data_IF_855885524713
#
_entry.id   IF_855885524713
#
_cell.length_a   1.000
_cell.length_b   1.000
_cell.length_c   1.000
_cell.angle_alpha   90.00
_cell.angle_beta   90.00
_cell.angle_gamma   90.00
#
_symmetry.space_group_name_H-M   'P 1'
#
loop_
_entity.id
_entity.type
_entity.pdbx_description
1 polymer ?
#
# COMPACT_ATOMS: atom_id res chain seq x y z
N UNK A 1 -32.39 -17.06 47.32
CA UNK A 1 -33.84 -15.89 46.88
C UNK A 1 -33.03 -14.76 45.91
N UNK A 2 -33.87 -15.23 44.82
CA UNK A 2 -34.53 -14.26 43.94
C UNK A 2 -34.22 -13.10 43.61
N UNK A 3 -34.32 -13.12 42.39
CA UNK A 3 -34.42 -13.14 41.29
C UNK A 3 -34.14 -11.88 40.08
N UNK A 4 -34.02 -12.22 39.02
CA UNK A 4 -34.63 -11.91 37.50
C UNK A 4 -33.89 -10.08 37.29
N UNK A 5 -33.73 -9.96 35.71
CA UNK A 5 -34.04 -10.28 34.93
C UNK A 5 -33.49 -9.37 33.77
N UNK A 6 -33.37 -9.51 32.26
CA UNK A 6 -34.26 -10.06 31.35
C UNK A 6 -33.78 -8.05 30.42
N UNK A 7 -33.47 -8.69 29.16
CA UNK A 7 -33.86 -8.54 27.77
C UNK A 7 -33.30 -7.31 27.44
N UNK A 8 -32.64 -7.31 26.42
CA UNK A 8 -32.48 -6.32 25.27
C UNK A 8 -31.68 -6.69 24.05
N UNK A 9 -32.62 -7.53 23.52
CA UNK A 9 -32.37 -7.96 21.89
C UNK A 9 -33.11 -7.00 21.28
N UNK A 10 -32.16 -6.32 20.51
CA UNK A 10 -32.49 -5.34 19.35
C UNK A 10 -31.79 -5.53 17.86
N UNK A 11 -32.91 -5.77 17.04
CA UNK A 11 -32.74 -6.33 15.74
C UNK A 11 -32.13 -5.51 15.23
N UNK A 12 -31.32 -5.57 14.37
CA UNK A 12 -30.59 -5.03 13.38
C UNK A 12 -30.57 -5.62 12.36
N UNK A 13 -31.95 -5.96 11.59
CA UNK A 13 -31.86 -6.52 10.06
C UNK A 13 -32.96 -4.95 9.72
N UNK A 14 -32.12 -4.79 7.72
CA UNK A 14 -33.26 -4.20 6.95
C UNK A 14 -32.16 -2.54 6.87
N UNK A 15 -31.20 -2.52 5.91
CA UNK A 15 -31.13 -1.30 5.40
C UNK A 15 -30.16 -1.40 3.97
N UNK A 16 -30.57 -2.58 2.85
CA UNK A 16 -29.26 -2.53 1.83
C UNK A 16 -29.79 -3.12 0.76
N UNK A 17 -31.51 -2.29 0.50
CA UNK A 17 -31.51 -3.49 -1.11
C UNK A 17 -32.44 -2.21 -1.25
N UNK A 18 -32.69 -0.96 -1.80
CA UNK A 18 -33.27 0.18 -2.29
C UNK A 18 -32.95 1.39 -3.13
N UNK A 19 -31.58 1.60 -3.83
CA UNK A 19 -30.97 2.50 -4.29
C UNK A 19 -30.91 2.18 -5.31
N UNK A 20 -30.70 0.92 -6.04
CA UNK A 20 -30.28 0.80 -7.60
C UNK A 20 -31.14 0.94 -8.24
N UNK A 21 -32.57 1.05 -8.27
CA UNK A 21 -33.32 0.90 -8.85
C UNK A 21 -33.93 2.58 -10.18
N UNK A 22 -33.39 3.36 -9.48
CA UNK A 22 -34.14 5.24 -10.25
C UNK A 22 -33.14 5.26 -11.01
N UNK A 23 -31.50 4.75 -11.04
CA UNK A 23 -31.06 4.97 -12.38
C UNK A 23 -31.17 4.75 -13.62
N UNK A 24 -31.88 3.22 -13.39
CA UNK A 24 -31.59 2.73 -14.95
C UNK A 24 -33.06 2.89 -15.77
N UNK A 25 -34.31 3.74 -14.43
CA UNK A 25 -35.35 3.92 -15.42
C UNK A 25 -35.40 5.22 -15.98
N UNK A 26 -34.43 5.95 -16.34
CA UNK A 26 -34.14 7.43 -16.98
C UNK A 26 -33.41 7.45 -17.98
N UNK A 27 -33.44 6.51 -18.57
CA UNK A 27 -32.23 6.35 -20.14
C UNK A 27 -33.03 5.97 -20.79
N UNK A 28 -34.38 5.10 -20.42
CA UNK A 28 -35.24 4.26 -21.41
C UNK A 28 -35.93 5.20 -21.73
N UNK A 29 -36.56 6.54 -21.33
CA UNK A 29 -37.86 7.62 -21.92
C UNK A 29 -37.47 8.16 -23.21
N UNK A 30 -36.56 8.69 -23.49
CA UNK A 30 -35.95 9.25 -24.52
C UNK A 30 -36.31 9.03 -26.27
N UNK A 31 -36.99 7.73 -26.17
CA UNK A 31 -36.68 7.01 -27.84
C UNK A 31 -38.81 6.89 -27.70
N UNK A 32 -39.40 7.46 -27.81
CA UNK A 32 -40.54 7.58 -28.97
C UNK A 32 -41.29 8.91 -28.28
N UNK A 33 -41.01 9.46 -29.49
CA UNK A 33 -42.32 10.22 -30.27
C UNK A 33 -42.30 11.41 -31.06
N UNK A 34 -41.62 10.51 -32.50
CA UNK A 34 -41.84 11.99 -33.55
C UNK A 34 -42.90 10.94 -34.79
N UNK A 35 -43.89 10.54 -34.75
CA UNK A 35 -44.27 10.37 -35.86
C UNK A 35 -45.40 11.27 -36.26
N UNK A 36 -44.89 11.93 -37.32
CA UNK A 36 -45.58 12.63 -37.77
C UNK A 36 -46.79 11.61 -39.32
N UNK A 37 -47.82 12.30 -38.48
CA UNK A 37 -49.08 11.97 -39.32
C UNK A 37 -49.57 12.88 -40.70
N UNK A 38 -48.56 12.40 -42.00
CA UNK A 38 -48.85 13.14 -43.35
C UNK A 38 -50.72 12.70 -43.85
N UNK A 39 -50.86 13.24 -43.86
CA UNK A 39 -52.56 13.10 -44.21
C UNK A 39 -52.50 13.55 -46.05
N UNK A 40 -53.08 12.54 -46.30
CA UNK A 40 -53.27 12.62 -47.86
C UNK A 40 -54.32 13.11 -48.55
N UNK A 41 -53.49 13.58 -49.11
CA UNK A 41 -54.85 14.70 -50.15
C UNK A 41 -54.50 14.76 -51.66
N UNK A 42 -55.41 13.68 -52.33
CA UNK A 42 -55.48 13.39 -53.70
C UNK A 42 -55.98 14.66 -54.09
N UNK A 43 -55.07 15.37 -55.03
CA UNK A 43 -55.51 16.00 -56.47
C UNK A 43 -54.73 15.60 -57.55
N UNK A 44 -55.82 15.02 -58.38
CA UNK A 44 -55.02 14.56 -59.55
C UNK A 44 -54.98 15.72 -60.97
N UNK A 45 -53.81 16.00 -61.55
CA UNK A 45 -53.59 16.63 -62.58
C UNK A 45 -52.55 15.91 -63.67
N UNK A 46 -53.24 15.49 -64.82
CA UNK A 46 -52.11 15.19 -65.76
C UNK A 46 -50.88 15.16 -65.94
N UNK A 47 -50.28 14.08 -66.43
CA UNK A 47 -49.06 14.16 -67.20
C UNK A 47 -48.47 15.61 -68.09
N UNK A 48 -47.04 15.39 -67.67
CA UNK A 48 -45.77 16.03 -68.57
C UNK A 48 -44.56 14.88 -67.82
N UNK A 49 -44.25 13.99 -69.00
CA UNK A 49 -43.07 13.20 -68.91
C UNK A 49 -41.56 13.72 -68.42
N UNK A 50 -41.42 14.62 -67.59
CA UNK A 50 -39.98 14.72 -67.59
C UNK A 50 -39.22 13.59 -66.97
N UNK A 51 -38.08 13.13 -67.40
CA UNK A 51 -37.19 12.42 -66.94
C UNK A 51 -36.26 13.15 -65.81
N UNK A 52 -36.67 12.53 -64.15
CA UNK A 52 -36.40 12.88 -63.33
C UNK A 52 -35.07 11.67 -63.37
N UNK A 53 -34.14 12.11 -63.69
CA UNK A 53 -32.86 11.56 -63.08
C UNK A 53 -32.81 11.86 -61.75
N UNK A 54 -33.25 10.86 -61.06
CA UNK A 54 -33.05 10.14 -59.11
C UNK A 54 -31.19 10.02 -58.75
N UNK A 55 -30.88 11.06 -58.83
CA UNK A 55 -29.63 11.11 -58.47
C UNK A 55 -29.44 10.08 -56.69
N UNK A 56 -29.56 8.96 -56.84
CA UNK A 56 -29.60 8.08 -55.51
C UNK A 56 -28.50 8.53 -54.95
N UNK A 57 -28.16 9.51 -53.43
CA UNK A 57 -27.60 9.63 -52.52
C UNK A 57 -26.61 8.22 -52.30
N UNK A 58 -25.48 8.09 -52.43
CA UNK A 58 -24.64 7.14 -52.58
C UNK A 58 -24.25 7.02 -51.15
N UNK A 59 -24.38 5.29 -50.26
CA UNK A 59 -23.85 5.28 -48.97
C UNK A 59 -23.05 6.24 -48.63
N UNK A 60 -23.24 7.31 -47.62
CA UNK A 60 -22.52 7.82 -46.97
C UNK A 60 -21.35 7.12 -46.15
N UNK A 61 -20.23 6.62 -46.49
CA UNK A 61 -19.48 6.34 -45.66
C UNK A 61 -18.69 7.06 -44.87
N UNK A 62 -19.33 6.81 -43.24
CA UNK A 62 -19.36 7.37 -42.11
C UNK A 62 -17.91 7.25 -42.15
N UNK A 63 -16.78 8.93 -41.77
CA UNK A 63 -15.76 8.99 -41.89
C UNK A 63 -15.14 8.26 -40.11
N UNK A 64 -14.27 7.38 -39.93
CA UNK A 64 -13.72 6.76 -38.99
C UNK A 64 -13.84 7.45 -37.76
N UNK A 65 -14.12 7.45 -36.75
CA UNK A 65 -13.95 8.64 -35.15
C UNK A 65 -12.44 9.26 -35.36
N UNK A 66 -11.81 10.05 -35.56
CA UNK A 66 -10.58 10.28 -35.51
C UNK A 66 -10.30 10.04 -34.04
N UNK A 67 -9.05 9.70 -33.80
CA UNK A 67 -8.62 9.34 -32.45
C UNK A 67 -7.34 9.51 -32.40
N UNK A 68 -6.68 9.69 -31.09
CA UNK A 68 -5.31 10.14 -30.74
C UNK A 68 -4.69 9.37 -29.76
N UNK A 69 -3.35 9.37 -29.93
CA UNK A 69 -2.69 7.73 -29.42
C UNK A 69 -1.86 8.82 -28.19
N UNK A 70 -1.99 8.79 -27.25
CA UNK A 70 -1.50 9.53 -26.29
C UNK A 70 0.01 8.80 -25.33
N UNK A 71 0.59 9.26 -25.24
CA UNK A 71 1.98 7.84 -24.39
C UNK A 71 2.75 9.28 -23.39
N UNK A 72 2.82 8.18 -22.30
CA UNK A 72 3.77 8.71 -21.48
C UNK A 72 4.69 7.72 -20.34
N UNK A 73 5.49 8.46 -20.04
CA UNK A 73 6.49 7.49 -19.39
C UNK A 73 6.77 7.80 -17.77
N UNK A 74 6.32 6.17 -16.90
CA UNK A 74 6.49 6.59 -15.57
C UNK A 74 8.44 6.52 -15.52
N UNK A 75 9.10 7.10 -14.73
CA UNK A 75 10.41 6.47 -14.36
C UNK A 75 10.20 5.94 -13.02
N UNK A 76 11.18 5.16 -12.80
CA UNK A 76 11.39 4.31 -11.43
C UNK A 76 12.69 4.97 -11.02
N UNK A 77 12.45 4.67 -9.61
CA UNK A 77 13.10 5.42 -8.47
C UNK A 77 14.89 4.09 -8.04
N UNK A 78 14.69 3.94 -6.87
CA UNK A 78 15.72 3.39 -6.47
C UNK A 78 15.06 2.66 -4.60
N UNK A 79 15.25 1.67 -4.56
CA UNK A 79 15.00 0.94 -3.04
C UNK A 79 16.01 1.24 -2.23
N UNK A 80 16.06 2.04 -1.27
CA UNK A 80 16.89 2.69 -0.18
C UNK A 80 16.50 2.34 1.52
N UNK A 81 17.35 2.48 2.39
CA UNK A 81 17.23 2.05 3.69
C UNK A 81 17.70 3.13 4.59
N UNK A 82 17.05 4.30 5.14
CA UNK A 82 17.74 4.85 6.43
C UNK A 82 17.51 4.93 7.10
N UNK A 83 18.60 4.68 8.70
CA UNK A 83 18.91 4.38 9.69
C UNK A 83 19.53 5.72 10.29
N UNK A 84 19.28 5.60 11.60
CA UNK A 84 20.28 6.55 12.44
C UNK A 84 21.57 6.20 13.16
N UNK A 85 22.49 7.28 12.94
CA UNK A 85 23.70 7.30 12.73
C UNK A 85 24.69 6.90 14.04
N UNK A 86 23.85 7.08 15.21
CA UNK A 86 24.11 6.12 16.16
C UNK A 86 23.06 6.29 17.07
N UNK A 87 23.47 5.51 18.14
CA UNK A 87 21.86 5.25 19.30
C UNK A 87 22.62 5.38 20.50
N UNK A 88 22.21 5.68 21.76
CA UNK A 88 22.88 5.57 23.07
C UNK A 88 21.69 4.77 23.95
N UNK A 89 22.06 3.51 24.28
CA UNK A 89 21.29 2.52 24.39
C UNK A 89 20.98 2.86 26.51
N UNK A 90 21.88 3.84 27.38
CA UNK A 90 21.78 4.32 28.17
C UNK A 90 22.72 3.57 29.51
N UNK A 91 22.42 3.19 30.47
CA UNK A 91 23.05 2.90 31.20
C UNK A 91 22.65 1.63 32.66
N UNK A 92 23.24 0.73 33.03
CA UNK A 92 22.54 -0.31 33.99
C UNK A 92 23.91 -0.96 34.54
N UNK A 93 23.22 -1.59 35.81
CA UNK A 93 24.42 -2.52 36.31
C UNK A 93 24.73 -4.02 36.36
N UNK A 94 26.28 -4.23 35.71
CA UNK A 94 25.68 -6.17 35.83
C UNK A 94 24.59 -6.76 36.52
N UNK A 95 24.31 -7.54 35.50
CA UNK A 95 23.05 -8.71 35.75
C UNK A 95 21.83 -8.11 35.06
N UNK A 96 21.77 -6.31 34.97
CA UNK A 96 20.58 -6.03 34.08
C UNK A 96 20.66 -5.73 32.95
N UNK A 97 18.66 -5.37 32.23
CA UNK A 97 19.18 -5.35 30.93
C UNK A 97 18.89 -3.89 31.04
N UNK A 98 19.32 -3.30 30.00
CA UNK A 98 19.45 -2.14 28.87
C UNK A 98 19.09 -2.21 28.06
N UNK A 99 17.64 -1.37 27.94
CA UNK A 99 16.85 -1.21 26.90
C UNK A 99 16.16 0.55 25.97
N UNK A 100 16.94 0.44 25.20
CA UNK A 100 16.20 1.98 24.32
C UNK A 100 15.93 1.56 22.99
N UNK A 101 14.90 2.63 22.32
CA UNK A 101 14.90 2.65 21.12
C UNK A 101 16.10 3.02 20.58
N UNK A 102 16.38 3.07 19.06
CA UNK A 102 17.79 3.44 18.17
C UNK A 102 17.13 4.83 17.83
N UNK A 103 16.11 5.10 17.39
CA UNK A 103 15.60 6.22 16.60
C UNK A 103 15.13 5.41 15.04
N UNK A 104 14.29 6.47 14.68
CA UNK A 104 13.48 6.04 13.06
C UNK A 104 14.04 4.96 12.29
N UNK A 105 13.91 4.12 11.61
CA UNK A 105 14.38 3.55 10.61
C UNK A 105 13.54 3.86 9.37
N UNK A 106 13.89 3.54 8.08
CA UNK A 106 12.69 4.16 7.04
C UNK A 106 13.52 3.00 5.92
N UNK A 107 12.52 2.11 5.32
CA UNK A 107 12.92 1.84 3.64
C UNK A 107 12.16 2.48 3.01
N UNK A 108 12.12 3.02 1.70
CA UNK A 108 11.71 3.87 0.84
C UNK A 108 12.07 2.92 -0.20
N UNK A 109 10.86 2.05 -0.92
CA UNK A 109 10.87 1.81 -2.12
C UNK A 109 10.14 2.62 -3.58
N UNK A 110 10.46 3.56 -4.41
CA UNK A 110 10.56 4.08 -5.42
C UNK A 110 10.80 3.71 -6.65
N UNK A 111 10.91 2.51 -6.78
CA UNK A 111 11.39 1.47 -7.92
C UNK A 111 10.04 0.90 -8.85
N UNK A 112 8.78 1.53 -8.56
CA UNK A 112 7.36 1.29 -9.28
C UNK A 112 6.98 0.41 -9.68
N UNK A 113 7.52 -0.80 -9.19
CA UNK A 113 6.80 -1.93 -9.91
C UNK A 113 5.17 -2.86 -9.45
N UNK A 114 4.93 -3.19 -10.00
CA UNK A 114 3.29 -4.12 -10.10
C UNK A 114 3.71 -4.71 -8.75
N UNK A 115 5.17 -5.52 -8.67
CA UNK A 115 4.97 -6.85 -6.94
C UNK A 115 6.23 -6.66 -6.69
N UNK A 116 6.72 -5.56 -5.76
CA UNK A 116 8.09 -5.25 -5.03
C UNK A 116 7.71 -6.29 -3.69
N UNK A 117 8.54 -6.29 -3.85
CA UNK A 117 9.10 -6.88 -2.57
C UNK A 117 10.70 -6.30 -1.96
N UNK A 118 11.16 -6.56 -0.60
CA UNK A 118 12.08 -6.70 -0.13
C UNK A 118 12.56 -7.36 1.22
N UNK A 119 13.39 -6.93 1.66
CA UNK A 119 13.73 -7.50 3.16
C UNK A 119 15.02 -6.72 3.89
N UNK A 120 14.82 -6.42 4.91
CA UNK A 120 15.65 -5.88 6.22
C UNK A 120 16.33 -6.67 6.72
N UNK A 121 17.35 -7.06 6.69
CA UNK A 121 17.82 -7.42 8.00
C UNK A 121 19.05 -7.03 8.75
N UNK A 122 19.78 -7.20 9.91
CA UNK A 122 20.28 -6.50 11.23
C UNK A 122 21.54 -7.83 11.86
N UNK A 123 22.27 -7.12 11.25
CA UNK A 123 23.52 -8.02 11.95
C UNK A 123 24.36 -6.78 13.31
N UNK A 124 25.02 -7.43 14.09
CA UNK A 124 25.37 -6.61 15.27
C UNK A 124 26.78 -7.10 15.60
N UNK A 125 28.15 -6.61 15.71
CA UNK A 125 29.14 -6.97 16.41
C UNK A 125 28.99 -7.03 17.70
N UNK A 126 29.87 -7.58 18.54
CA UNK A 126 30.37 -7.96 20.51
C UNK A 126 30.15 -6.03 20.53
N UNK A 127 30.15 -5.97 21.72
CA UNK A 127 29.73 -4.46 22.23
C UNK A 127 31.37 -5.16 22.77
N UNK A 128 32.07 -3.60 22.58
CA UNK A 128 33.59 -3.66 23.37
C UNK A 128 34.00 -2.99 24.31
N UNK A 129 34.36 -2.91 25.25
CA UNK A 129 35.09 -1.73 26.40
C UNK A 129 36.72 -2.00 26.87
N UNK A 130 37.70 -1.89 26.07
CA UNK A 130 38.84 -1.90 25.69
C UNK A 130 39.14 -3.72 25.77
N UNK A 131 39.60 -4.59 26.80
CA UNK A 131 39.66 -5.63 26.30
C UNK A 131 38.18 -6.70 27.11
N UNK A 132 37.11 -5.78 27.72
CA UNK A 132 36.17 -6.77 28.05
C UNK A 132 35.00 -6.43 26.85
N UNK A 133 34.66 -7.52 26.89
CA UNK A 133 33.43 -7.92 25.67
C UNK A 133 32.16 -8.76 26.24
N UNK A 134 30.93 -7.83 25.39
CA UNK A 134 29.73 -8.81 26.08
C UNK A 134 29.70 -9.38 24.44
N UNK A 135 29.34 -10.17 24.10
CA UNK A 135 28.54 -10.91 22.56
C UNK A 135 27.53 -10.26 22.26
N UNK A 136 27.42 -9.78 21.56
CA UNK A 136 26.42 -9.44 20.08
C UNK A 136 25.06 -10.38 20.40
N UNK A 137 24.78 -11.76 20.87
CA UNK A 137 23.84 -12.63 20.90
C UNK A 137 22.98 -12.01 22.31
N UNK A 138 24.06 -11.51 23.13
CA UNK A 138 23.17 -10.88 24.47
C UNK A 138 22.04 -9.71 24.22
N UNK A 139 22.19 -9.21 22.84
CA UNK A 139 21.25 -8.49 22.76
C UNK A 139 20.48 -9.06 21.73
N UNK A 140 18.61 -8.29 21.91
CA UNK A 140 17.48 -8.71 21.22
C UNK A 140 17.05 -7.47 20.35
N UNK A 141 17.16 -7.35 19.32
CA UNK A 141 15.91 -6.31 18.37
C UNK A 141 14.42 -6.79 18.15
N UNK A 142 14.14 -5.78 18.64
CA UNK A 142 12.25 -5.65 18.69
C UNK A 142 11.87 -4.53 17.35
N UNK A 143 11.26 -5.06 16.52
CA UNK A 143 10.72 -4.44 15.23
C UNK A 143 9.86 -2.78 15.82
N UNK A 144 9.30 -2.96 16.75
CA UNK A 144 8.11 -2.52 17.31
C UNK A 144 6.66 -2.16 16.27
N UNK A 145 6.29 -1.05 16.17
CA UNK A 145 4.95 -0.85 15.63
C UNK A 145 5.92 -0.11 14.39
N UNK A 146 5.28 -0.66 13.07
CA UNK A 146 5.75 -0.61 11.67
C UNK A 146 4.33 0.20 10.79
N UNK A 147 4.73 1.46 10.20
CA UNK A 147 3.49 2.26 9.94
C UNK A 147 4.34 2.69 8.17
N UNK A 148 3.46 2.14 7.28
CA UNK A 148 3.68 2.02 6.20
C UNK A 148 2.73 3.09 4.71
N UNK A 149 3.02 3.42 4.35
CA UNK A 149 2.46 4.21 2.87
C UNK A 149 2.78 3.91 2.14
N UNK A 150 1.58 4.44 0.87
CA UNK A 150 1.25 3.20 -0.20
C UNK A 150 1.02 2.06 -0.22
N UNK A 151 1.28 1.10 -1.52
CA UNK A 151 0.44 -0.28 -1.43
C UNK A 151 1.76 -1.22 -0.96
N UNK A 152 1.92 -2.12 0.25
CA UNK A 152 2.51 -2.87 0.62
C UNK A 152 1.82 -3.53 1.80
N UNK A 153 2.33 -4.99 1.67
CA UNK A 153 2.28 -5.93 3.62
C UNK A 153 3.60 -5.96 3.88
N UNK A 154 3.58 -5.64 5.14
CA UNK A 154 5.15 -5.63 6.15
C UNK A 154 4.83 -6.92 7.33
N UNK A 155 5.88 -7.71 6.92
CA UNK A 155 6.16 -8.55 8.03
C UNK A 155 7.43 -7.76 9.34
N UNK A 156 7.29 -8.24 10.25
CA UNK A 156 8.46 -7.93 11.42
C UNK A 156 8.29 -9.26 11.96
N UNK A 157 9.77 -9.34 12.65
CA UNK A 157 10.10 -10.62 12.54
C UNK A 157 11.60 -9.76 14.09
N UNK A 158 11.28 -10.21 15.47
CA UNK A 158 12.54 -10.02 16.50
C UNK A 158 13.15 -11.08 16.57
N UNK A 159 14.27 -10.68 16.50
CA UNK A 159 15.31 -11.78 16.80
C UNK A 159 16.62 -11.28 18.13
N UNK A 160 17.59 -12.49 18.00
CA UNK A 160 18.33 -12.35 18.79
C UNK A 160 19.35 -11.93 18.03
N UNK A 161 20.19 -11.11 18.36
CA UNK A 161 21.68 -10.07 17.32
C UNK A 161 22.53 -11.03 17.65
N UNK A 162 23.11 -11.49 16.49
CA UNK A 162 24.30 -11.60 16.59
C UNK A 162 25.28 -11.12 15.01
N UNK A 163 26.64 -11.69 14.57
CA UNK A 163 27.52 -11.42 13.88
C UNK A 163 26.81 -11.48 12.45
N UNK A 164 26.18 -12.74 12.30
CA UNK A 164 25.08 -12.61 11.35
C UNK A 164 24.22 -12.28 11.22
N UNK A 165 23.52 -11.45 9.89
CA UNK A 165 22.85 -10.82 9.67
C UNK A 165 21.10 -11.76 9.70
N UNK A 166 20.27 -11.03 10.25
CA UNK A 166 19.25 -12.20 10.37
C UNK A 166 18.05 -10.75 9.97
N UNK A 167 16.95 -11.82 9.71
CA UNK A 167 16.24 -11.00 8.74
C UNK A 167 14.99 -10.59 9.50
N UNK A 168 14.56 -9.26 9.84
CA UNK A 168 13.99 -8.10 10.77
C UNK A 168 12.68 -7.61 10.27
N UNK A 169 12.28 -7.37 8.80
CA UNK A 169 11.75 -7.41 7.80
C UNK A 169 11.24 -7.93 6.90
N UNK A 170 10.18 -7.85 6.11
CA UNK A 170 9.85 -8.33 4.81
C UNK A 170 8.73 -7.81 4.42
N UNK A 171 8.98 -6.91 3.16
CA UNK A 171 7.90 -6.51 2.55
C UNK A 171 7.39 -7.08 1.50
N UNK A 172 6.34 -7.57 0.98
CA UNK A 172 5.61 -8.13 0.03
C UNK A 172 4.38 -7.58 -0.70
N UNK A 173 4.09 -7.94 -1.81
CA UNK A 173 3.03 -7.26 -2.69
C UNK A 173 2.82 -5.63 -3.15
N UNK A 174 4.08 -4.98 -2.90
CA UNK A 174 4.48 -3.40 -3.31
C UNK A 174 3.88 -3.65 -4.69
N UNK A 175 3.00 -1.97 -4.67
CA UNK A 175 2.19 -1.96 -5.91
C UNK A 175 2.85 -0.25 -6.24
N UNK A 176 3.67 0.36 -6.75
CA UNK A 176 4.01 1.21 -7.00
C UNK A 176 4.94 2.07 -6.03
N UNK A 177 5.21 3.23 -5.73
CA UNK A 177 5.75 3.64 -4.46
C UNK A 177 5.64 3.30 -3.28
N UNK A 178 6.49 3.42 -2.00
CA UNK A 178 6.07 2.44 -1.04
C UNK A 178 6.95 3.39 0.14
N UNK A 179 6.24 3.01 1.18
CA UNK A 179 7.52 3.86 2.68
C UNK A 179 6.85 2.40 3.72
N UNK A 180 8.18 2.10 4.65
CA UNK A 180 7.89 0.99 5.96
C UNK A 180 8.85 2.32 6.74
N UNK A 181 8.13 2.93 7.88
CA UNK A 181 8.83 3.19 8.95
C UNK A 181 9.08 2.88 10.11
N UNK A 182 9.62 2.35 10.76
CA UNK A 182 9.71 1.59 12.54
C UNK A 182 10.68 2.25 13.23
N UNK A 183 10.62 2.26 14.72
CA UNK A 183 11.56 2.45 15.85
C UNK A 183 11.92 1.06 16.30
N UNK A 184 12.92 0.65 15.89
CA UNK A 184 13.30 -0.54 16.64
C UNK A 184 13.84 -0.16 18.07
N UNK A 185 13.59 -1.13 19.26
CA UNK A 185 14.35 -1.13 20.70
C UNK A 185 15.60 -2.41 20.49
N UNK A 186 16.14 -2.16 21.30
CA UNK A 186 17.90 -2.92 21.26
C UNK A 186 17.83 -2.96 22.68
N UNK A 187 17.60 -4.15 23.30
CA UNK A 187 17.61 -5.03 24.86
C UNK A 187 18.82 -5.64 25.01
N UNK A 188 19.80 -5.32 25.94
CA UNK A 188 21.35 -5.80 25.71
C UNK A 188 20.88 -6.27 27.40
N UNK A 189 20.86 -7.61 27.30
CA UNK A 189 21.38 -8.43 28.29
C UNK A 189 22.66 -8.54 29.15
N UNK A 190 22.90 -7.05 30.45
CA UNK A 190 24.35 -7.31 30.58
C UNK A 190 24.97 -8.36 31.43
N UNK A 191 25.94 -9.10 31.29
CA UNK A 191 26.19 -10.44 32.63
C UNK A 191 26.89 -9.49 33.69
N UNK A 192 26.71 -10.72 34.58
CA UNK A 192 26.89 -10.68 35.89
C UNK A 192 28.58 -10.03 35.93
N UNK A 193 29.17 -10.66 35.70
CA UNK A 193 30.25 -10.23 35.88
C UNK A 193 31.03 -9.02 34.45
N UNK A 194 30.23 -8.52 34.03
CA UNK A 194 30.66 -7.36 33.34
C UNK A 194 31.52 -6.28 33.98
N UNK A 195 32.78 -5.70 33.09
CA UNK A 195 32.91 -4.76 34.03
C UNK A 195 32.42 -3.87 33.32
N UNK A 196 32.69 -2.49 34.44
CA UNK A 196 32.63 -0.95 34.44
C UNK A 196 33.27 -0.44 33.01
N UNK A 197 31.94 0.50 32.21
CA UNK A 197 32.67 1.20 31.49
C UNK A 197 31.86 1.61 30.13
N UNK A 198 32.21 2.13 29.36
CA UNK A 198 31.60 2.50 27.75
C UNK A 198 31.76 1.23 27.27
N UNK A 199 30.43 0.56 26.67
CA UNK A 199 31.12 -0.77 25.78
C UNK A 199 30.07 -0.17 24.30
N UNK A 200 30.88 -0.49 23.22
CA UNK A 200 30.36 0.30 22.21
C UNK A 200 30.11 -1.09 21.15
N UNK A 201 29.23 -1.16 20.38
CA UNK A 201 29.10 -1.92 19.07
C UNK A 201 28.66 -1.39 17.67
N UNK A 202 28.37 -2.11 16.88
CA UNK A 202 28.37 -1.87 15.57
C UNK A 202 26.55 -2.26 15.12
N UNK A 203 25.74 -1.90 14.96
CA UNK A 203 24.38 -2.22 14.16
C UNK A 203 24.31 -2.37 12.64
N UNK A 204 24.25 -3.08 11.81
CA UNK A 204 24.38 -2.65 10.86
C UNK A 204 23.50 -3.47 9.59
N UNK A 205 22.34 -2.54 9.50
CA UNK A 205 21.31 -2.76 8.64
C UNK A 205 21.47 -2.64 7.12
N UNK A 206 20.82 -3.61 6.20
CA UNK A 206 20.33 -3.61 5.25
C UNK A 206 19.16 -3.89 4.47
N UNK A 207 19.10 -3.19 3.50
CA UNK A 207 17.98 -4.05 2.32
C UNK A 207 18.22 -4.39 1.14
N UNK A 208 17.18 -5.26 0.34
CA UNK A 208 17.60 -6.10 -0.76
C UNK A 208 16.25 -6.45 -0.96
#
# INVERSE_FOLDING_TARGET
MRRLAETGRARLSDATSTDMSAVDQRVRRRAATSGVVVRSRILAVAAAAAALVVVQPGPAVAAGDPSTTETFTVTSGALTLTVPASANLGSGAPGTVISAPIGPCTVTDDRALLSASWTVTAAETDFVNGTATIPATNATYTVGTVTTTGTITVTATNVTLSNTAQTVLTGTAGVGDNTATWDPTIAVNVPAGAVGGTYTGTLTQSVA
#
